data_IF_292987938819
#
_entry.id   IF_292987938819
#
_cell.length_a   1.000
_cell.length_b   1.000
_cell.length_c   1.000
_cell.angle_alpha   90.00
_cell.angle_beta   90.00
_cell.angle_gamma   90.00
#
_symmetry.space_group_name_H-M   'P 1'
#
loop_
_entity.id
_entity.type
_entity.pdbx_description
1 polymer ?
#
# COMPACT_ATOMS: atom_id res chain seq x y z
N UNK A 1 -3.75 11.95 24.72
CA UNK A 1 -3.15 11.73 23.41
C UNK A 1 -3.48 11.35 22.16
N UNK A 2 -4.52 11.40 21.72
CA UNK A 2 -5.56 10.76 20.61
C UNK A 2 -4.18 10.99 19.39
N UNK A 3 -4.17 9.60 19.20
CA UNK A 3 -3.51 8.90 17.99
C UNK A 3 -4.64 9.03 16.92
N UNK A 4 -4.94 9.78 16.20
CA UNK A 4 -5.64 10.62 15.26
C UNK A 4 -4.35 9.63 13.98
N UNK A 5 -4.24 8.08 13.92
CA UNK A 5 -4.10 7.53 12.71
C UNK A 5 -5.40 7.75 11.98
N UNK A 6 -4.93 8.62 11.18
CA UNK A 6 -6.05 9.17 10.11
C UNK A 6 -5.36 8.22 9.04
N UNK A 7 -6.16 6.94 8.72
CA UNK A 7 -5.71 5.76 7.99
C UNK A 7 -5.58 6.21 6.54
N UNK A 8 -4.66 6.99 6.03
CA UNK A 8 -4.60 7.28 4.87
C UNK A 8 -4.84 6.36 3.97
N UNK A 9 -5.65 6.72 3.05
CA UNK A 9 -5.75 5.46 1.79
C UNK A 9 -4.89 6.36 0.70
N UNK A 10 -4.33 5.74 -0.08
CA UNK A 10 -3.64 6.56 -1.05
C UNK A 10 -4.02 5.27 -2.41
N UNK A 11 -4.18 6.46 -3.53
CA UNK A 11 -3.71 5.18 -5.02
C UNK A 11 -2.78 4.62 -5.16
N UNK A 12 -3.09 4.29 -6.31
CA UNK A 12 -1.05 3.58 -6.71
C UNK A 12 -0.74 4.81 -7.33
N UNK A 13 -1.45 5.70 -7.74
CA UNK A 13 -0.28 6.86 -8.23
C UNK A 13 0.19 7.62 -7.33
N UNK A 14 -0.77 7.94 -6.19
CA UNK A 14 -0.21 8.55 -4.75
C UNK A 14 1.06 8.04 -4.30
N UNK A 15 1.22 6.35 -3.87
CA UNK A 15 1.64 5.93 -3.59
C UNK A 15 3.45 5.61 -4.32
N UNK A 16 3.20 6.16 -5.89
CA UNK A 16 4.55 5.95 -6.47
C UNK A 16 5.28 7.12 -6.57
N UNK A 17 3.79 8.63 -6.28
CA UNK A 17 5.16 10.33 -6.46
C UNK A 17 5.15 10.51 -4.35
N UNK A 18 4.60 9.36 -3.88
CA UNK A 18 4.99 9.87 -2.47
C UNK A 18 6.26 8.67 -2.44
N UNK A 19 6.40 7.80 -2.68
CA UNK A 19 7.31 7.36 -2.18
C UNK A 19 8.49 6.77 -3.53
N UNK A 20 9.06 7.23 -3.56
CA UNK A 20 10.31 6.96 -4.97
C UNK A 20 10.90 5.63 -5.85
N UNK A 21 10.60 4.96 -4.22
CA UNK A 21 11.24 3.67 -4.78
C UNK A 21 10.21 2.34 -4.88
N UNK A 22 8.71 2.82 -4.99
CA UNK A 22 7.78 2.15 -5.18
C UNK A 22 7.32 2.56 -6.57
N UNK A 23 7.69 2.02 -7.27
CA UNK A 23 7.70 2.24 -9.16
C UNK A 23 5.96 1.24 -9.27
N UNK A 24 5.58 1.95 -10.03
CA UNK A 24 4.25 1.26 -10.66
C UNK A 24 4.38 -0.30 -10.96
N UNK A 25 5.06 -0.92 -11.55
CA UNK A 25 5.65 -2.26 -11.70
C UNK A 25 6.17 -3.01 -10.54
N UNK A 26 6.60 -2.48 -9.69
CA UNK A 26 6.62 -2.90 -7.98
C UNK A 26 5.28 -3.46 -7.86
N UNK A 27 4.55 -2.04 -7.42
CA UNK A 27 3.07 -2.11 -6.69
C UNK A 27 2.30 -2.75 -7.99
N UNK A 28 2.46 -3.43 -9.44
CA UNK A 28 1.62 -4.43 -9.96
C UNK A 28 2.03 -5.99 -9.36
N UNK A 29 3.64 -5.75 -9.06
CA UNK A 29 4.44 -7.67 -8.94
C UNK A 29 3.81 -7.58 -7.53
N UNK A 30 3.77 -6.66 -6.38
CA UNK A 30 3.28 -6.67 -5.19
C UNK A 30 1.63 -7.44 -4.99
N UNK A 31 0.79 -6.70 -6.19
CA UNK A 31 -0.71 -6.80 -5.54
C UNK A 31 -0.99 -8.51 -6.68
N UNK A 32 -0.18 -8.89 -7.31
CA UNK A 32 0.06 -10.05 -8.53
C UNK A 32 0.33 -11.18 -8.07
N UNK A 33 1.74 -11.00 -7.53
CA UNK A 33 2.55 -11.86 -7.21
C UNK A 33 2.75 -12.22 -5.99
N UNK A 34 2.51 -11.41 -4.85
CA UNK A 34 2.33 -11.34 -3.39
C UNK A 34 0.77 -11.66 -2.95
N UNK A 35 -0.11 -12.71 -3.43
CA UNK A 35 -1.41 -12.98 -2.73
C UNK A 35 -1.30 -14.06 -1.59
N UNK A 36 -1.43 -12.98 -0.42
CA UNK A 36 -1.13 -13.62 0.81
C UNK A 36 -0.45 -12.27 1.58
N UNK A 37 0.63 -11.90 1.20
CA UNK A 37 1.21 -10.45 1.59
C UNK A 37 0.49 -9.39 1.46
N UNK A 38 1.17 -8.44 0.75
CA UNK A 38 1.05 -7.59 0.39
C UNK A 38 -0.32 -6.95 -0.35
N UNK A 39 -0.81 -7.63 -0.72
CA UNK A 39 -2.31 -7.18 -1.02
C UNK A 39 -3.61 -7.90 -0.08
N UNK A 40 -3.54 -8.56 0.64
CA UNK A 40 -4.20 -8.78 2.11
C UNK A 40 -3.80 -7.54 3.05
N UNK A 41 -2.75 -7.54 3.06
CA UNK A 41 -2.18 -6.29 4.43
C UNK A 41 -2.37 -4.95 3.92
N UNK A 42 -2.01 -4.58 3.18
CA UNK A 42 -1.76 -3.09 2.22
C UNK A 42 -2.96 -3.17 1.77
N UNK A 43 -2.96 -3.85 0.69
CA UNK A 43 -4.40 -3.24 -0.43
C UNK A 43 -5.76 -3.51 -0.23
N UNK A 44 -6.30 -2.35 -0.48
CA UNK A 44 -7.96 -2.57 0.00
C UNK A 44 -8.81 -2.33 -1.64
N UNK A 45 -9.92 -3.07 -1.28
CA UNK A 45 -10.97 -2.60 -2.49
C UNK A 45 -11.97 -1.66 -2.26
N UNK A 46 -11.73 -0.53 -2.66
CA UNK A 46 -13.03 0.84 -2.68
C UNK A 46 -13.61 0.95 -4.19
N UNK A 47 -14.53 -0.41 -4.12
CA UNK A 47 -15.69 -0.66 -5.84
C UNK A 47 -14.65 -1.30 -6.41
N UNK A 48 -14.58 -0.73 -7.41
CA UNK A 48 -13.80 -0.90 -8.96
C UNK A 48 -12.21 -0.74 -8.36
N UNK A 49 -12.36 0.20 -7.75
CA UNK A 49 -10.41 0.80 -7.31
C UNK A 49 -9.71 0.16 -6.50
N UNK A 50 -8.23 0.06 -6.49
CA UNK A 50 -7.48 -0.32 -5.48
C UNK A 50 -6.94 0.72 -5.05
N UNK A 51 -6.97 0.60 -3.51
CA UNK A 51 -6.62 1.97 -2.82
C UNK A 51 -5.68 0.88 -1.93
N UNK A 52 -4.39 1.51 -1.54
CA UNK A 52 -3.23 0.85 -0.86
C UNK A 52 -3.35 1.77 0.56
N UNK A 53 -3.26 1.14 1.96
CA UNK A 53 -3.39 1.45 3.21
C UNK A 53 -1.91 2.19 3.47
N UNK A 54 -1.88 3.27 3.47
CA UNK A 54 -0.39 3.85 3.50
C UNK A 54 0.45 3.42 4.94
N UNK A 55 -0.61 3.25 6.34
CA UNK A 55 0.33 2.87 7.58
C UNK A 55 0.42 1.19 6.89
N UNK A 56 -0.15 0.15 6.53
CA UNK A 56 0.01 -0.97 6.51
C UNK A 56 1.26 -1.55 5.51
N UNK A 57 1.16 -0.32 4.34
CA UNK A 57 2.32 -0.42 3.18
C UNK A 57 3.88 0.32 4.04
N UNK A 58 3.62 1.13 4.87
CA UNK A 58 5.24 1.26 5.54
C UNK A 58 5.72 0.22 6.50
N UNK A 59 4.53 -0.18 7.20
CA UNK A 59 4.71 -1.50 8.04
C UNK A 59 5.07 -2.52 7.14
N UNK A 60 4.74 -3.11 6.50
CA UNK A 60 4.78 -4.24 5.31
C UNK A 60 6.07 -3.90 4.36
N UNK A 61 6.38 -3.03 4.21
CA UNK A 61 8.29 -2.47 3.46
C UNK A 61 9.12 -2.78 5.20
N UNK A 62 8.76 -2.23 6.46
CA UNK A 62 9.70 -2.61 7.41
C UNK A 62 9.99 -4.01 7.69
N UNK A 63 8.91 -4.62 7.82
CA UNK A 63 8.94 -6.49 7.61
C UNK A 63 9.87 -6.52 6.59
N UNK A 64 10.11 -6.26 5.73
CA UNK A 64 10.67 -6.54 4.21
C UNK A 64 12.11 -6.52 4.70
N UNK A 65 12.54 -6.25 5.32
CA UNK A 65 13.85 -5.81 5.90
C UNK A 65 14.92 -6.77 6.95
#
# INVERSE_FOLDING_TARGET
MTTELSTKFLSKKEACSKYSFLTENTLKNLLFKNTGGFREKVAKKLGRKIILDEEALIRFLNESK
#
